data_IF_978785033715
#
_entry.id   IF_978785033715
#
_cell.length_a   1.000
_cell.length_b   1.000
_cell.length_c   1.000
_cell.angle_alpha   90.00
_cell.angle_beta   90.00
_cell.angle_gamma   90.00
#
_symmetry.space_group_name_H-M   'P 1'
#
loop_
_entity.id
_entity.type
_entity.pdbx_description
1 polymer ?
#
# COMPACT_ATOMS: atom_id res chain seq x y z
N UNK A 1 12.16 -42.99 -1.75
CA UNK A 1 13.25 -42.01 -1.81
C UNK A 1 12.48 -40.46 -0.79
N UNK A 2 13.08 -40.77 0.19
CA UNK A 2 12.79 -39.26 0.77
C UNK A 2 13.12 -37.89 0.27
N UNK A 3 12.31 -37.34 -0.29
CA UNK A 3 13.02 -35.75 -1.60
C UNK A 3 13.96 -35.08 0.17
N UNK A 4 15.27 -34.94 -0.71
CA UNK A 4 16.43 -34.40 0.37
C UNK A 4 15.53 -32.53 0.68
N UNK A 5 15.13 -32.63 1.73
CA UNK A 5 15.06 -30.95 2.37
C UNK A 5 16.44 -30.41 1.54
N UNK A 6 16.32 -29.20 1.36
CA UNK A 6 17.44 -28.48 1.01
C UNK A 6 16.87 -27.28 1.29
N UNK A 7 17.36 -26.63 2.09
CA UNK A 7 17.81 -24.79 2.29
C UNK A 7 16.56 -24.16 2.64
N UNK A 8 15.86 -24.20 4.12
CA UNK A 8 15.58 -23.19 4.67
C UNK A 8 17.01 -22.22 4.96
N UNK A 9 17.33 -21.63 3.77
CA UNK A 9 18.70 -20.57 4.24
C UNK A 9 18.64 -19.69 3.15
N UNK A 10 17.83 -18.60 3.56
CA UNK A 10 17.62 -17.66 2.16
C UNK A 10 16.68 -16.87 2.36
N UNK A 11 16.92 -15.42 3.05
CA UNK A 11 15.48 -14.71 3.42
C UNK A 11 14.98 -14.02 1.70
N UNK A 12 14.15 -13.94 1.41
CA UNK A 12 13.38 -14.06 0.37
C UNK A 12 13.70 -12.14 0.10
N UNK A 13 14.64 -12.07 -0.85
CA UNK A 13 14.60 -10.47 -1.21
C UNK A 13 13.50 -9.53 -1.69
N UNK A 14 12.63 -10.31 -2.14
CA UNK A 14 11.27 -9.98 -2.83
C UNK A 14 10.36 -10.07 -1.26
N UNK A 15 10.01 -10.32 -0.35
CA UNK A 15 9.19 -10.75 0.54
C UNK A 15 9.61 -9.25 1.40
N UNK A 16 11.08 -9.07 1.70
CA UNK A 16 11.62 -7.78 2.42
C UNK A 16 11.27 -6.38 1.63
N UNK A 17 11.28 -6.82 0.55
CA UNK A 17 10.47 -5.35 -0.63
C UNK A 17 9.48 -5.29 -0.23
N UNK A 18 8.28 -6.05 -0.22
CA UNK A 18 7.17 -6.25 0.08
C UNK A 18 6.93 -5.33 1.20
N UNK A 19 7.24 -6.13 2.55
CA UNK A 19 7.35 -5.90 3.79
C UNK A 19 7.50 -4.12 4.00
N UNK A 20 8.69 -3.78 3.03
CA UNK A 20 9.16 -2.43 3.43
C UNK A 20 8.88 -1.43 2.81
N UNK A 21 7.74 -2.05 1.40
CA UNK A 21 7.04 -1.25 1.13
C UNK A 21 5.71 -0.48 1.84
N UNK A 22 4.79 -2.31 2.44
CA UNK A 22 3.84 -1.75 3.55
C UNK A 22 4.38 -1.19 4.46
N UNK A 23 4.72 -0.96 5.43
CA UNK A 23 5.66 -0.67 6.19
C UNK A 23 5.96 1.25 5.60
N UNK A 24 6.01 1.54 4.61
CA UNK A 24 6.28 2.67 3.78
C UNK A 24 5.09 3.41 3.94
N UNK A 25 4.13 2.23 2.94
CA UNK A 25 2.57 2.77 2.93
C UNK A 25 2.04 3.33 4.47
N UNK A 26 2.37 2.46 5.55
CA UNK A 26 1.41 2.47 6.32
C UNK A 26 1.98 4.09 7.29
N UNK A 27 3.45 3.97 7.09
CA UNK A 27 3.73 5.47 7.77
C UNK A 27 3.24 6.49 6.69
N UNK A 28 3.49 7.02 5.84
CA UNK A 28 2.78 8.08 5.24
C UNK A 28 1.32 7.65 5.29
N UNK A 29 0.20 7.19 5.20
CA UNK A 29 -1.27 7.01 5.53
C UNK A 29 -1.33 8.07 7.10
N UNK A 30 -0.18 7.37 7.97
CA UNK A 30 -0.05 7.97 9.04
C UNK A 30 -0.47 9.42 9.18
N UNK A 31 0.85 10.15 8.47
CA UNK A 31 1.23 11.33 8.02
C UNK A 31 0.05 11.65 7.53
N UNK A 32 -0.81 11.31 6.12
CA UNK A 32 -1.88 11.83 5.43
C UNK A 32 -3.03 12.02 6.84
N UNK A 33 -3.34 11.31 7.36
CA UNK A 33 -4.40 11.34 8.59
C UNK A 33 -3.88 12.15 9.61
N UNK A 34 -2.87 12.45 9.67
CA UNK A 34 -2.24 13.44 10.50
C UNK A 34 -2.86 14.78 10.29
N UNK A 35 -2.13 15.11 9.45
CA UNK A 35 -2.51 16.41 8.26
C UNK A 35 -4.31 16.62 8.31
N UNK A 36 -4.68 15.56 7.68
CA UNK A 36 -6.11 15.54 7.32
C UNK A 36 -7.21 15.77 8.43
N UNK A 37 -7.09 15.13 9.77
CA UNK A 37 -7.49 15.63 10.98
C UNK A 37 -7.98 16.82 10.90
N UNK A 38 -7.24 18.09 10.80
CA UNK A 38 -7.47 19.52 11.26
C UNK A 38 -8.97 19.77 10.34
N UNK A 39 -9.20 19.19 9.42
CA UNK A 39 -10.48 19.26 8.04
C UNK A 39 -11.26 18.12 7.88
N UNK A 40 -11.58 17.66 9.03
CA UNK A 40 -12.57 16.68 9.10
C UNK A 40 -13.58 16.73 8.38
N UNK A 41 -14.33 18.32 8.63
CA UNK A 41 -15.66 18.54 8.26
C UNK A 41 -15.86 18.93 7.01
N UNK A 42 -14.87 18.65 6.00
CA UNK A 42 -14.87 19.03 4.62
C UNK A 42 -14.87 17.74 3.81
N UNK A 43 -16.23 17.17 3.05
CA UNK A 43 -16.16 15.88 2.54
C UNK A 43 -15.39 15.57 1.60
N UNK A 44 -14.21 16.67 1.11
CA UNK A 44 -13.06 16.74 0.12
C UNK A 44 -11.94 15.72 1.14
N UNK A 45 -12.04 15.95 2.22
CA UNK A 45 -10.82 16.00 2.96
C UNK A 45 -11.23 14.34 3.40
N UNK A 46 -12.70 14.32 3.66
CA UNK A 46 -13.10 12.92 4.09
C UNK A 46 -13.14 11.71 3.07
N UNK A 47 -12.67 11.76 1.93
CA UNK A 47 -12.36 10.65 0.86
C UNK A 47 -11.06 10.91 1.58
N UNK A 48 -10.16 11.54 1.42
CA UNK A 48 -8.45 11.13 1.65
C UNK A 48 -8.74 10.65 2.75
N UNK A 49 -9.11 10.95 4.17
CA UNK A 49 -9.38 10.02 5.51
C UNK A 49 -9.64 8.52 5.34
N UNK A 50 -10.92 8.39 4.79
CA UNK A 50 -11.31 7.31 4.20
C UNK A 50 -10.16 6.42 3.54
N UNK A 51 -9.38 7.22 2.19
CA UNK A 51 -8.21 6.23 1.62
C UNK A 51 -7.29 6.35 2.31
N UNK A 52 -6.88 6.93 3.32
CA UNK A 52 -5.61 6.79 4.59
C UNK A 52 -5.85 5.67 5.15
N UNK A 53 -6.99 5.29 6.08
CA UNK A 53 -7.67 4.37 6.82
C UNK A 53 -7.90 3.08 5.90
N UNK A 54 -7.98 3.02 4.59
CA UNK A 54 -8.35 1.83 3.88
C UNK A 54 -6.98 1.44 3.75
N UNK A 55 -5.37 2.32 3.28
CA UNK A 55 -4.15 1.75 3.41
C UNK A 55 -3.60 1.32 4.68
N UNK A 56 -4.09 2.42 6.22
CA UNK A 56 -3.86 1.24 7.22
C UNK A 56 -4.53 0.05 7.64
N UNK A 57 -5.13 -0.70 6.69
CA UNK A 57 -5.65 -1.75 6.70
C UNK A 57 -5.44 -3.05 5.89
N UNK A 58 -5.13 -2.43 4.69
CA UNK A 58 -4.10 -2.95 3.85
C UNK A 58 -3.17 -3.60 4.13
N UNK A 59 -2.26 -2.34 4.33
CA UNK A 59 -0.61 -2.51 5.35
C UNK A 59 -0.95 -3.57 6.56
N UNK A 60 -1.58 -3.33 7.39
CA UNK A 60 -2.10 -4.06 8.77
C UNK A 60 -1.60 -5.90 8.18
N UNK A 61 -3.07 -5.70 7.23
CA UNK A 61 -3.06 -7.29 7.38
C UNK A 61 -2.62 -7.66 6.31
N UNK A 62 -1.65 -6.82 4.94
CA UNK A 62 -0.90 -7.39 4.54
C UNK A 62 0.33 -8.00 5.27
N UNK A 63 0.50 -6.87 6.03
CA UNK A 63 1.83 -7.51 7.52
C UNK A 63 1.36 -8.91 7.85
N UNK A 64 0.74 -8.97 8.60
CA UNK A 64 -0.22 -10.32 9.57
C UNK A 64 0.20 -11.48 8.55
N UNK A 65 -0.76 -11.23 6.98
CA UNK A 65 -0.94 -12.30 6.10
C UNK A 65 0.93 -13.08 5.43
N UNK A 66 1.84 -11.58 5.62
CA UNK A 66 3.42 -12.52 5.51
C UNK A 66 3.71 -12.78 6.77
N UNK A 67 3.39 -12.15 8.02
CA UNK A 67 3.86 -12.77 9.10
C UNK A 67 3.60 -14.75 9.13
N UNK A 68 2.39 -14.52 8.77
CA UNK A 68 1.52 -15.28 9.13
C UNK A 68 1.34 -16.73 7.84
N UNK A 69 1.88 -16.52 6.55
CA UNK A 69 2.28 -17.26 5.49
C UNK A 69 4.11 -17.88 5.50
N UNK A 70 4.60 -16.79 6.26
CA UNK A 70 5.81 -17.57 6.48
C UNK A 70 5.67 -18.56 7.81
N UNK A 71 4.69 -18.78 8.46
CA UNK A 71 5.04 -19.39 9.60
C UNK A 71 4.05 -21.02 9.30
N UNK A 72 3.60 -21.16 8.01
CA UNK A 72 2.83 -22.32 7.54
C UNK A 72 2.47 -23.06 6.50
N UNK A 73 2.13 -22.17 5.19
CA UNK A 73 1.47 -22.52 4.14
C UNK A 73 2.27 -21.99 2.74
N UNK A 74 3.51 -22.91 2.23
CA UNK A 74 3.74 -22.51 1.37
C UNK A 74 3.09 -22.82 -0.35
N UNK A 75 2.45 -23.43 -0.36
CA UNK A 75 1.17 -23.81 -1.19
C UNK A 75 0.18 -22.48 -1.52
N UNK A 76 -0.08 -21.84 -0.70
CA UNK A 76 -0.86 -20.82 -0.80
C UNK A 76 -0.58 -19.50 -1.56
N UNK A 77 1.15 -19.06 -1.46
CA UNK A 77 1.49 -18.11 -1.92
C UNK A 77 1.31 -17.40 -3.46
N UNK A 78 0.75 -18.40 -4.07
CA UNK A 78 0.17 -17.80 -5.67
C UNK A 78 -1.31 -17.07 -5.55
N UNK A 79 -1.86 -17.46 -4.98
CA UNK A 79 -3.29 -16.92 -4.49
C UNK A 79 -3.51 -15.22 -3.71
N UNK A 80 -2.34 -15.87 -3.07
CA UNK A 80 -1.93 -14.91 -1.94
C UNK A 80 -1.74 -13.44 -2.60
N UNK A 81 -0.65 -13.51 -3.45
CA UNK A 81 -0.01 -12.13 -4.44
C UNK A 81 -1.46 -11.72 -4.75
N UNK A 82 -2.31 -12.62 -6.22
CA UNK A 82 -2.97 -11.87 -7.01
C UNK A 82 -3.85 -11.34 -5.85
N UNK A 83 -4.13 -11.39 -4.74
CA UNK A 83 -5.18 -10.87 -3.72
C UNK A 83 -4.51 -9.95 -3.73
N UNK A 84 -3.48 -9.96 -3.32
CA UNK A 84 -2.82 -8.76 -2.49
C UNK A 84 -3.00 -8.12 -4.06
N UNK A 85 -2.63 -8.04 -5.05
CA UNK A 85 -2.23 -7.70 -6.32
C UNK A 85 -3.97 -6.55 -6.97
N UNK A 86 -4.73 -7.23 -6.66
CA UNK A 86 -5.98 -7.04 -6.97
C UNK A 86 -6.45 -5.87 -5.51
N UNK A 87 -6.11 -5.99 -4.17
CA UNK A 87 -6.22 -5.11 -2.99
C UNK A 87 -5.99 -4.14 -3.42
N UNK A 88 -4.34 -4.12 -3.77
CA UNK A 88 -3.69 -2.73 -4.10
C UNK A 88 -4.18 -2.26 -5.09
N UNK A 89 -4.87 -2.70 -6.48
CA UNK A 89 -5.41 -1.80 -7.43
C UNK A 89 -6.73 -1.29 -6.84
N UNK A 90 -7.00 -1.73 -6.43
CA UNK A 90 -8.51 -1.27 -6.14
C UNK A 90 -8.44 0.13 -4.54
N UNK A 91 -7.17 0.16 -3.96
CA UNK A 91 -6.79 1.09 -2.70
C UNK A 91 -5.85 2.20 -4.28
N UNK A 92 -5.10 1.75 -5.06
CA UNK A 92 -4.90 2.77 -6.30
C UNK A 92 -5.94 4.19 -6.59
N UNK A 93 -7.13 3.49 -7.19
CA UNK A 93 -7.79 4.12 -7.44
C UNK A 93 -8.66 5.11 -6.38
N UNK A 94 -8.62 5.00 -5.52
CA UNK A 94 -8.99 5.61 -4.14
C UNK A 94 -7.79 6.45 -3.98
N UNK A 95 -6.38 6.79 -4.06
CA UNK A 95 -5.48 7.41 -3.59
C UNK A 95 -5.34 8.11 -5.32
N UNK A 96 -5.88 8.05 -6.32
CA UNK A 96 -6.07 8.61 -7.90
C UNK A 96 -7.06 10.05 -7.59
N UNK A 97 -8.02 9.49 -7.04
CA UNK A 97 -9.34 10.25 -6.57
C UNK A 97 -8.54 11.28 -4.97
N UNK A 98 -7.77 11.16 -4.39
CA UNK A 98 -7.40 11.51 -2.97
C UNK A 98 -6.36 12.68 -3.62
N UNK A 99 -5.33 12.18 -4.30
CA UNK A 99 -4.20 13.12 -4.87
C UNK A 99 -4.79 13.96 -6.29
N UNK A 100 -5.86 13.78 -6.70
CA UNK A 100 -6.75 15.01 -7.36
C UNK A 100 -7.21 15.84 -6.83
N UNK A 101 -8.02 15.11 -5.82
CA UNK A 101 -8.63 16.19 -4.58
C UNK A 101 -8.05 17.57 -4.13
N UNK A 102 -6.82 16.72 -3.55
CA UNK A 102 -5.36 17.50 -2.61
C UNK A 102 -4.93 18.63 -3.47
N UNK A 103 -4.86 18.58 -4.85
CA UNK A 103 -4.24 19.23 -5.62
C UNK A 103 -5.47 20.25 -5.83
N UNK A 104 -6.90 20.03 -5.88
CA UNK A 104 -7.54 20.89 -6.41
C UNK A 104 -8.28 22.25 -5.51
N UNK A 105 -7.92 21.18 -3.97
CA UNK A 105 -8.31 22.36 -2.49
C UNK A 105 -6.40 23.12 -2.45
N UNK A 106 -5.74 22.55 -3.08
CA UNK A 106 -4.13 23.21 -2.75
C UNK A 106 -4.35 24.70 -3.53
N UNK A 107 -4.76 24.39 -4.60
CA UNK A 107 -4.86 25.60 -5.63
C UNK A 107 -6.31 26.71 -5.10
N UNK A 108 -7.45 26.44 -4.45
CA UNK A 108 -8.41 27.29 -4.15
C UNK A 108 -7.99 28.09 -2.55
N UNK A 109 -7.41 27.39 -2.13
CA UNK A 109 -6.68 27.62 -0.82
C UNK A 109 -6.29 29.13 -0.64
N UNK A 110 -6.09 29.84 0.88
CA UNK A 110 -5.19 30.93 1.06
C UNK A 110 -3.96 30.77 1.33
N UNK A 111 -2.91 31.40 1.08
CA UNK A 111 -1.28 31.04 1.17
C UNK A 111 -0.85 29.78 2.38
N UNK A 112 -1.58 30.04 3.61
CA UNK A 112 -1.82 29.30 4.59
C UNK A 112 -1.83 27.78 4.62
N UNK A 113 -3.10 27.48 4.23
CA UNK A 113 -3.89 26.67 3.66
C UNK A 113 -3.50 26.04 2.73
N UNK A 114 -2.65 26.18 1.44
CA UNK A 114 -2.45 25.79 0.46
C UNK A 114 -0.77 25.03 0.59
N UNK A 115 -0.23 25.71 1.71
CA UNK A 115 0.73 25.07 1.80
C UNK A 115 0.93 23.40 2.64
N UNK A 116 -0.28 23.49 3.56
CA UNK A 116 -0.84 22.29 4.13
C UNK A 116 -1.38 21.17 3.18
N UNK A 117 -2.28 21.98 2.43
CA UNK A 117 -3.28 20.65 1.67
C UNK A 117 -1.93 20.94 0.40
N UNK A 118 -1.13 21.39 0.04
CA UNK A 118 0.19 21.03 -0.70
C UNK A 118 0.94 19.79 -0.07
N UNK A 119 1.02 19.52 1.27
CA UNK A 119 1.62 18.63 1.61
C UNK A 119 0.53 17.50 1.32
N UNK A 120 -0.76 17.37 2.00
CA UNK A 120 -1.54 16.59 1.73
C UNK A 120 -1.51 15.78 0.61
N UNK A 121 -1.60 16.80 -0.99
CA UNK A 121 -1.62 16.08 -2.15
C UNK A 121 -0.42 15.60 -2.36
N UNK A 122 0.68 16.46 -1.49
CA UNK A 122 2.05 15.19 -2.16
C UNK A 122 2.28 13.85 -1.06
N UNK A 123 1.41 13.86 -0.27
CA UNK A 123 1.66 12.32 0.32
C UNK A 123 0.44 11.71 -0.17
N UNK A 124 -0.30 12.25 -0.74
CA UNK A 124 -1.78 11.47 -1.40
C UNK A 124 -0.56 10.75 -2.70
N UNK A 125 -0.01 11.14 -3.38
CA UNK A 125 1.06 10.93 -4.47
C UNK A 125 1.84 10.22 -4.53
N UNK A 126 2.71 9.86 -3.65
CA UNK A 126 3.97 9.10 -2.62
C UNK A 126 2.87 7.89 -2.37
N UNK A 127 1.59 7.99 -1.95
CA UNK A 127 0.75 6.39 -1.96
C UNK A 127 0.44 5.68 -2.96
N UNK A 128 -0.07 6.90 -4.03
CA UNK A 128 -0.33 6.46 -5.61
C UNK A 128 0.92 5.46 -6.03
N UNK A 129 2.26 6.12 -5.69
CA UNK A 129 3.24 5.82 -6.46
C UNK A 129 3.61 4.04 -5.54
N UNK A 130 3.60 4.16 -3.92
CA UNK A 130 3.91 3.18 -3.28
C UNK A 130 2.60 2.26 -3.81
N UNK A 131 1.22 2.29 -4.18
CA UNK A 131 0.25 1.36 -4.35
C UNK A 131 0.62 0.80 -6.19
N UNK A 132 1.13 1.43 -6.87
CA UNK A 132 1.66 0.71 -8.42
C UNK A 132 2.68 -0.02 -7.82
N UNK A 133 3.65 0.19 -6.79
CA UNK A 133 4.81 -0.60 -6.84
C UNK A 133 4.14 -1.91 -6.41
N UNK A 134 3.67 -1.44 -5.20
CA UNK A 134 2.99 -2.89 -4.17
C UNK A 134 2.39 -3.67 -5.54
N UNK A 135 1.67 -3.55 -6.24
CA UNK A 135 0.53 -4.30 -7.44
C UNK A 135 1.80 -4.36 -8.40
N UNK A 136 2.72 -4.11 -8.35
CA UNK A 136 3.29 -4.54 -9.68
C UNK A 136 4.33 -5.16 -9.50
N UNK A 137 4.87 -5.30 -7.52
CA UNK A 137 5.74 -6.71 -7.22
C UNK A 137 4.80 -7.71 -6.73
N UNK A 138 3.63 -7.56 -6.98
CA UNK A 138 2.80 -9.24 -6.28
C UNK A 138 2.74 -9.47 -7.81
N UNK A 139 2.22 -8.83 -8.51
CA UNK A 139 2.26 -9.50 -9.78
C UNK A 139 2.97 -10.16 -10.26
N UNK A 140 4.33 -8.95 -10.27
CA UNK A 140 5.47 -10.17 -10.74
C UNK A 140 6.12 -11.65 -9.75
N UNK A 141 6.34 -11.25 -8.94
CA UNK A 141 6.15 -12.73 -7.59
C UNK A 141 4.79 -13.73 -8.27
N UNK A 142 3.53 -13.19 -9.01
CA UNK A 142 2.73 -14.24 -9.33
C UNK A 142 3.23 -15.10 -10.27
N UNK A 143 3.08 -14.30 -11.53
CA UNK A 143 4.31 -14.45 -12.46
C UNK A 143 5.41 -15.54 -12.26
N UNK A 144 6.66 -15.48 -11.37
CA UNK A 144 7.62 -15.73 -11.40
C UNK A 144 7.26 -17.03 -10.79
N UNK A 145 6.25 -17.28 -9.54
CA UNK A 145 5.98 -18.38 -9.44
C UNK A 145 5.14 -19.60 -10.23
N UNK A 146 4.41 -19.10 -11.30
CA UNK A 146 3.73 -20.01 -12.36
C UNK A 146 4.46 -20.10 -13.62
N UNK A 147 5.53 -19.52 -13.77
CA UNK A 147 7.04 -19.85 -14.57
C UNK A 147 8.17 -20.62 -14.16
N UNK A 148 7.84 -21.07 -12.77
CA UNK A 148 9.32 -21.52 -12.09
C UNK A 148 8.00 -23.44 -12.03
N UNK A 149 6.88 -23.07 -11.49
CA UNK A 149 6.22 -24.63 -11.56
C UNK A 149 6.19 -25.29 -12.88
#
# INVERSE_FOLDING_TARGET
MPRNRKEFDGFDPMLLIDIVLKVLMFVIACVTLGLSAEYSDDYTVAIIIASGSLTLLYALVGLLLELGIVSKCPEAHGNCYIADALCASFCLCFWLLSAGNGITISLRSGAKTTELFGWIAACCSLEVILFISAAGLSCFQWLSLRFRS
#
